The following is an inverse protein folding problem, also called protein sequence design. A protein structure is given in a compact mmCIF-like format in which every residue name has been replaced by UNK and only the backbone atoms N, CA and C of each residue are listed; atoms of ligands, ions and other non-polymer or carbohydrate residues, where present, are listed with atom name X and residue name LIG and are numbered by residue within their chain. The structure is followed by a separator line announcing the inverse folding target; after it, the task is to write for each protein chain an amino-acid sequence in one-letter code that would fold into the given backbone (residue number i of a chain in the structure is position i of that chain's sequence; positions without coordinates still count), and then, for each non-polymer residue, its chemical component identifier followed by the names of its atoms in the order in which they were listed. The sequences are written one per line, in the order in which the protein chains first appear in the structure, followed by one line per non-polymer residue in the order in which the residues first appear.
data_IF_954146212611
#
_entry.id   IF_954146212611
#
_cell.length_a   1.000
_cell.length_b   1.000
_cell.length_c   1.000
_cell.angle_alpha   90.00
_cell.angle_beta   90.00
_cell.angle_gamma   90.00
#
_symmetry.space_group_name_H-M   'P 1'
#
loop_
_entity.id
_entity.type
_entity.pdbx_description
1 polymer ?
#
# COMPACT_ATOMS: atom_id res chain seq x y z
N UNK A 1 4.05 7.55 7.43
CA UNK A 1 3.88 6.54 6.99
C UNK A 1 2.36 6.59 7.39
N UNK A 2 1.23 5.51 6.71
CA UNK A 2 -0.30 5.93 7.35
C UNK A 2 -0.49 4.29 7.57
N UNK A 3 -0.64 3.68 8.62
CA UNK A 3 -0.83 2.57 9.52
C UNK A 3 -1.92 1.98 8.57
N UNK A 4 -2.24 1.26 8.25
CA UNK A 4 -3.48 0.28 7.75
C UNK A 4 -3.91 -0.84 8.82
N UNK A 5 -2.61 -1.53 9.16
CA UNK A 5 -3.51 -2.46 10.11
C UNK A 5 -2.06 -3.06 11.17
N UNK A 6 -1.31 -2.17 11.38
CA UNK A 6 -0.16 -2.29 12.59
C UNK A 6 1.03 -3.46 11.92
N UNK A 7 0.78 -4.22 10.41
CA UNK A 7 2.38 -4.70 9.85
C UNK A 7 2.40 -3.51 8.43
N UNK A 8 0.98 -3.05 8.30
CA UNK A 8 0.74 -2.71 6.40
C UNK A 8 0.95 -1.26 6.81
N UNK A 9 1.13 -0.39 5.76
CA UNK A 9 1.28 0.74 5.80
C UNK A 9 1.68 1.58 4.19
N UNK A 10 0.81 2.39 4.44
CA UNK A 10 0.75 3.20 3.09
C UNK A 10 1.71 4.57 3.17
N UNK A 11 2.60 4.70 2.11
CA UNK A 11 3.24 5.91 2.25
C UNK A 11 4.32 6.21 0.61
N UNK A 12 4.09 7.65 0.84
CA UNK A 12 4.57 8.45 -0.38
C UNK A 12 5.86 8.70 -0.25
N UNK A 13 6.57 8.15 -1.70
CA UNK A 13 7.88 8.74 -1.54
C UNK A 13 8.61 8.39 -3.24
N UNK A 14 9.68 9.55 -3.16
CA UNK A 14 10.40 9.45 -4.39
C UNK A 14 11.26 8.66 -4.83
N UNK A 15 11.37 7.87 -5.90
CA UNK A 15 12.32 7.38 -6.31
C UNK A 15 13.14 7.36 -7.75
N UNK A 16 14.32 7.69 -7.99
CA UNK A 16 15.11 8.40 -9.12
C UNK A 16 14.02 9.25 -10.01
N UNK A 17 13.54 10.32 -9.30
CA UNK A 17 13.08 11.51 -9.58
C UNK A 17 11.26 11.16 -9.74
N UNK A 18 10.79 10.36 -9.40
CA UNK A 18 9.33 9.86 -9.59
C UNK A 18 8.78 9.47 -8.50
N UNK A 19 7.52 10.34 -8.47
CA UNK A 19 6.52 9.46 -7.12
C UNK A 19 5.93 8.80 -7.04
N UNK A 20 6.03 7.96 -5.88
CA UNK A 20 5.22 7.34 -5.97
C UNK A 20 4.43 6.57 -4.70
N UNK A 21 3.14 6.04 -4.27
CA UNK A 21 2.00 5.45 -3.84
C UNK A 21 2.62 4.13 -3.13
N UNK A 22 3.16 3.75 -2.29
CA UNK A 22 3.80 2.65 -1.56
C UNK A 22 2.53 1.82 -0.61
N UNK A 23 2.59 0.81 -0.74
CA UNK A 23 1.20 -0.10 -0.29
C UNK A 23 1.78 -1.05 0.50
N UNK A 24 2.36 -1.57 1.29
CA UNK A 24 3.42 -2.47 2.00
C UNK A 24 2.89 -3.24 3.37
N UNK A 25 3.10 -4.22 2.85
CA UNK A 25 3.59 -4.91 4.81
C UNK A 25 4.95 -4.90 5.21
N UNK A 26 5.53 -4.75 6.18
CA UNK A 26 6.71 -4.36 6.88
C UNK A 26 6.97 -5.65 8.04
N UNK A 27 7.75 -6.15 8.08
CA UNK A 27 8.57 -7.42 9.04
C UNK A 27 9.35 -6.63 9.97
N UNK A 28 9.44 -7.00 11.19
CA UNK A 28 10.31 -7.18 11.96
C UNK A 28 12.26 -7.40 12.04
N UNK A 29 13.09 -7.00 11.26
CA UNK A 29 14.44 -7.37 11.74
C UNK A 29 14.63 -8.19 12.85
N UNK A 30 14.68 -9.27 12.57
CA UNK A 30 15.28 -9.94 13.98
C UNK A 30 16.48 -9.83 14.87
N UNK A 31 17.69 -9.23 14.26
CA UNK A 31 18.83 -8.57 14.25
C UNK A 31 18.63 -7.48 14.65
N UNK A 32 17.68 -6.29 14.28
CA UNK A 32 17.99 -4.77 14.60
C UNK A 32 17.05 -4.65 15.59
N UNK A 33 15.77 -4.85 15.72
CA UNK A 33 14.40 -5.13 16.35
C UNK A 33 13.75 -4.13 15.49
N UNK A 34 14.37 -3.40 13.73
CA UNK A 34 13.69 -2.28 13.30
C UNK A 34 12.60 -3.06 12.33
N UNK A 35 11.40 -1.93 12.16
CA UNK A 35 10.54 -2.02 10.66
C UNK A 35 11.16 -1.79 9.89
N UNK A 36 11.30 -3.34 8.06
CA UNK A 36 11.74 -3.32 7.12
C UNK A 36 10.71 -3.41 6.63
N UNK A 37 10.76 -2.63 5.24
CA UNK A 37 9.51 -3.10 4.11
C UNK A 37 9.77 -4.81 3.75
N UNK A 38 8.96 -5.35 3.40
CA UNK A 38 8.65 -7.00 3.31
C UNK A 38 8.52 -6.96 1.73
N UNK A 39 8.55 -8.31 1.22
CA UNK A 39 8.37 -8.31 -0.24
C UNK A 39 6.83 -7.98 -0.07
N UNK A 40 5.89 -8.43 0.05
CA UNK A 40 4.61 -7.99 0.26
C UNK A 40 4.29 -6.62 0.16
N UNK A 41 3.96 -6.34 -1.28
CA UNK A 41 3.44 -4.86 -1.75
C UNK A 41 3.60 -4.27 -2.35
N UNK A 42 3.04 -3.56 -3.63
CA UNK A 42 3.27 -2.64 -4.37
C UNK A 42 3.48 -1.31 -4.30
N UNK A 43 4.14 -0.82 -5.27
CA UNK A 43 4.58 0.89 -5.27
C UNK A 43 3.91 1.37 -6.46
N UNK A 44 2.28 2.35 -6.52
CA UNK A 44 1.67 2.63 -7.72
C UNK A 44 2.54 4.06 -8.19
N UNK A 45 2.66 4.45 -9.16
CA UNK A 45 2.77 5.59 -9.57
C UNK A 45 1.59 6.61 -9.33
N UNK A 46 1.95 7.64 -9.58
CA UNK A 46 0.60 8.56 -9.88
C UNK A 46 -0.60 8.49 -10.57
N UNK A 47 -0.14 7.73 -11.89
CA UNK A 47 -1.73 7.45 -12.81
C UNK A 47 -2.07 6.22 -12.26
N UNK A 48 -1.89 5.16 -11.52
CA UNK A 48 -2.49 3.97 -11.35
C UNK A 48 -2.87 4.39 -10.21
N UNK A 49 -2.56 5.31 -9.29
CA UNK A 49 -3.24 5.88 -7.85
C UNK A 49 -4.50 6.91 -8.14
N UNK A 50 -4.15 7.70 -8.87
CA UNK A 50 -5.34 8.21 -9.47
C UNK A 50 -6.62 7.37 -10.13
N UNK A 51 -6.36 6.20 -11.01
CA UNK A 51 -7.31 5.38 -11.33
C UNK A 51 -7.22 4.67 -10.26
N UNK A 52 -6.49 4.20 -9.44
CA UNK A 52 -7.33 3.51 -8.28
C UNK A 52 -8.53 4.25 -7.27
N UNK A 53 -8.28 5.38 -7.37
CA UNK A 53 -9.16 6.27 -6.53
C UNK A 53 -10.71 6.53 -7.59
N UNK A 54 -10.39 6.31 -8.93
CA UNK A 54 -11.70 6.81 -9.67
C UNK A 54 -12.45 5.35 -9.68
N UNK A 55 -12.05 3.72 -9.14
CA UNK A 55 -12.49 2.94 -9.32
C UNK A 55 -13.31 2.52 -8.04
N UNK A 56 -12.91 3.08 -6.74
CA UNK A 56 -13.11 2.89 -5.54
C UNK A 56 -14.69 2.13 -5.11
N UNK A 57 -15.86 2.72 -5.82
CA UNK A 57 -16.93 2.62 -5.40
C UNK A 57 -17.10 1.37 -6.13
N UNK A 58 -16.36 1.12 -7.00
CA UNK A 58 -16.79 -0.31 -7.69
C UNK A 58 -16.30 -1.63 -6.75
N UNK A 59 -14.90 -1.14 -6.57
CA UNK A 59 -14.65 -2.07 -5.49
C UNK A 59 -14.57 -2.21 -4.71
N UNK A 60 -15.64 -1.10 -3.90
CA UNK A 60 -16.26 -1.49 -2.50
C UNK A 60 -18.05 -2.27 -2.91
N UNK A 61 -18.39 -2.26 -4.08
CA UNK A 61 -19.57 -2.81 -4.64
C UNK A 61 -19.37 -4.45 -4.55
N UNK A 62 -18.21 -4.91 -5.24
CA UNK A 62 -17.27 -6.30 -5.62
C UNK A 62 -16.92 -6.46 -3.64
N UNK A 63 -16.36 -5.78 -2.97
CA UNK A 63 -16.51 -6.32 -1.44
C UNK A 63 -17.29 -7.05 -0.63
N UNK A 64 -18.53 -6.08 -0.87
CA UNK A 64 -20.01 -6.46 -0.83
C UNK A 64 -20.77 -7.67 -1.38
N UNK A 65 -20.34 -7.52 -2.33
CA UNK A 65 -21.04 -8.75 -3.17
C UNK A 65 -19.69 -10.21 -2.61
N UNK A 66 -19.06 -9.98 -2.06
CA UNK A 66 -17.90 -11.29 -1.89
C UNK A 66 -18.47 -11.70 -0.18
N UNK A 67 -19.00 -11.02 0.15
CA UNK A 67 -19.82 -11.12 1.76
C UNK A 67 -20.37 -11.62 1.64
N UNK A 68 -21.61 -11.35 1.00
CA UNK A 68 -22.87 -11.97 0.73
C UNK A 68 -23.45 -13.81 0.89
#
# INVERSE_FOLDING_TARGET
MIDLTGKKFVSVRQFKGRTFVDIREFYEDKSTGEMKPGKKGISLNVEQWDYLKSVMSEIDRDIVNMHR
#
